data_IF_133203954777
#
_entry.id   IF_133203954777
#
_cell.length_a   1.000
_cell.length_b   1.000
_cell.length_c   1.000
_cell.angle_alpha   90.00
_cell.angle_beta   90.00
_cell.angle_gamma   90.00
#
_symmetry.space_group_name_H-M   'P 1'
#
loop_
_entity.id
_entity.type
_entity.pdbx_description
1 polymer ?
#
# COMPACT_ATOMS: atom_id res chain seq x y z
N UNK A 1 -4.29 11.62 -25.17
CA UNK A 1 -5.32 11.71 -24.42
C UNK A 1 -5.87 10.35 -23.69
N UNK A 2 -5.43 9.40 -23.50
CA UNK A 2 -5.31 8.21 -22.69
C UNK A 2 -5.06 8.17 -21.13
N UNK A 3 -4.11 8.96 -21.46
CA UNK A 3 -3.47 9.25 -19.85
C UNK A 3 -3.77 9.94 -19.16
N UNK A 4 -4.73 11.10 -19.92
CA UNK A 4 -5.26 11.92 -18.85
C UNK A 4 -6.41 11.64 -18.32
N UNK A 5 -7.35 10.73 -19.08
CA UNK A 5 -8.27 10.25 -18.47
C UNK A 5 -8.45 8.74 -17.64
N UNK A 6 -6.72 8.30 -17.54
CA UNK A 6 -6.56 7.45 -16.52
C UNK A 6 -6.44 8.50 -15.37
N UNK A 7 -5.75 9.60 -15.05
CA UNK A 7 -5.83 10.46 -14.70
C UNK A 7 -6.38 10.81 -13.28
N UNK A 8 -7.53 11.77 -14.14
CA UNK A 8 -8.68 11.71 -13.72
C UNK A 8 -9.71 10.68 -12.46
N UNK A 9 -9.50 9.63 -13.90
CA UNK A 9 -10.29 8.31 -12.78
C UNK A 9 -9.54 7.86 -11.45
N UNK A 10 -8.25 8.29 -11.79
CA UNK A 10 -7.46 7.68 -10.07
C UNK A 10 -7.69 8.77 -9.32
N UNK A 11 -7.71 10.27 -9.52
CA UNK A 11 -7.91 11.25 -8.40
C UNK A 11 -9.34 11.16 -7.82
N UNK A 12 -10.23 10.91 -8.56
CA UNK A 12 -11.35 11.06 -8.30
C UNK A 12 -11.48 9.83 -6.99
N UNK A 13 -11.24 8.95 -7.49
CA UNK A 13 -11.35 7.86 -6.59
C UNK A 13 -10.57 8.05 -5.26
N UNK A 14 -9.58 8.70 -5.22
CA UNK A 14 -8.59 9.31 -3.95
C UNK A 14 -9.52 10.02 -3.35
N UNK A 15 -9.76 10.86 -4.03
CA UNK A 15 -10.47 12.09 -3.13
C UNK A 15 -12.14 12.04 -3.21
N UNK A 16 -12.65 10.38 -3.17
CA UNK A 16 -14.21 10.15 -3.03
C UNK A 16 -14.49 10.74 -1.99
N UNK A 17 -13.98 10.63 -0.51
CA UNK A 17 -14.60 11.00 0.63
C UNK A 17 -13.68 11.88 1.43
N UNK A 18 -12.76 13.01 0.40
CA UNK A 18 -12.43 14.25 1.02
C UNK A 18 -13.10 15.21 0.93
N UNK A 19 -13.06 15.70 2.06
CA UNK A 19 -13.51 17.27 2.10
C UNK A 19 -12.51 18.49 2.17
N UNK A 20 -12.68 18.98 0.70
CA UNK A 20 -11.60 19.49 0.20
C UNK A 20 -11.04 20.79 0.50
N UNK A 21 -12.44 21.67 1.02
CA UNK A 21 -12.24 22.45 2.27
C UNK A 21 -11.47 22.44 3.32
N UNK A 22 -12.18 21.14 4.15
CA UNK A 22 -11.05 21.27 5.32
C UNK A 22 -9.55 20.82 5.42
N UNK A 23 -9.28 20.74 6.17
CA UNK A 23 -7.74 20.65 6.84
C UNK A 23 -7.30 18.88 6.43
N UNK A 24 -6.45 19.01 5.56
CA UNK A 24 -5.85 17.64 5.15
C UNK A 24 -4.24 17.41 5.28
N UNK A 25 -4.06 16.49 5.46
CA UNK A 25 -2.44 15.55 5.19
C UNK A 25 -2.29 14.99 4.23
N UNK A 26 -1.43 14.89 2.87
CA UNK A 26 -0.74 14.30 2.08
C UNK A 26 0.80 14.22 2.87
N UNK A 27 0.82 12.20 2.77
CA UNK A 27 2.30 12.21 3.70
C UNK A 27 2.75 11.03 2.55
N UNK A 28 4.07 11.29 1.74
CA UNK A 28 4.97 11.06 0.92
C UNK A 28 4.74 11.39 -0.40
N UNK A 29 3.89 12.56 -0.80
CA UNK A 29 3.55 12.82 -2.22
C UNK A 29 4.75 12.55 -3.11
N UNK A 30 5.88 13.12 -2.76
CA UNK A 30 6.91 13.38 -3.75
C UNK A 30 6.78 14.18 -4.55
N UNK A 31 6.92 13.60 -5.78
CA UNK A 31 7.03 14.26 -7.38
C UNK A 31 5.18 14.16 -8.03
N UNK A 32 4.51 13.40 -7.36
CA UNK A 32 3.04 13.36 -7.74
C UNK A 32 2.04 13.22 -6.46
N UNK A 33 2.09 14.80 -6.48
CA UNK A 33 0.60 14.70 -5.71
C UNK A 33 -0.74 14.87 -5.92
N UNK A 34 -0.93 14.45 -4.99
CA UNK A 34 -2.50 14.17 -5.28
C UNK A 34 -3.90 15.40 -5.28
N UNK A 35 -3.81 16.06 -3.59
CA UNK A 35 -4.06 16.84 -3.04
C UNK A 35 -2.99 18.40 -3.50
N UNK A 36 -3.14 19.19 -4.59
CA UNK A 36 -2.28 20.24 -4.21
C UNK A 36 -2.65 21.22 -4.09
N UNK A 37 -1.74 22.48 -3.19
CA UNK A 37 -1.76 23.40 -2.70
C UNK A 37 -2.30 24.30 -4.35
N UNK A 38 -1.69 24.17 -5.05
CA UNK A 38 -2.16 25.00 -6.69
C UNK A 38 -3.63 24.69 -7.18
N UNK A 39 -3.92 23.71 -6.78
CA UNK A 39 -5.49 23.50 -7.24
C UNK A 39 -6.49 24.00 -6.09
N UNK A 40 -5.74 24.52 -4.63
CA UNK A 40 -7.08 25.02 -3.37
C UNK A 40 -7.40 24.18 -2.65
N UNK A 41 -6.27 23.19 -2.57
CA UNK A 41 -6.70 21.87 -1.02
C UNK A 41 -5.86 23.01 -0.28
N UNK A 42 -6.61 22.61 0.99
CA UNK A 42 -5.83 23.30 2.24
C UNK A 42 -4.91 21.99 3.17
N UNK A 43 -4.33 21.89 2.36
CA UNK A 43 -3.20 20.62 2.27
C UNK A 43 -1.69 20.83 3.40
N UNK A 44 -1.58 20.14 4.27
CA UNK A 44 -0.17 20.29 4.78
C UNK A 44 0.59 18.70 4.37
N UNK A 45 2.00 18.79 4.00
CA UNK A 45 2.20 17.89 3.30
C UNK A 45 3.22 17.70 4.58
N UNK A 46 3.73 16.01 4.48
CA UNK A 46 4.53 15.32 5.28
C UNK A 46 5.91 14.31 4.39
N UNK A 47 6.83 14.96 4.10
CA UNK A 47 7.69 14.18 3.90
C UNK A 47 9.30 13.44 4.16
N UNK A 48 9.89 12.98 3.76
CA UNK A 48 11.31 12.56 4.40
C UNK A 48 12.45 13.62 4.19
N UNK A 49 11.72 14.33 3.33
CA UNK A 49 13.11 15.26 2.42
C UNK A 49 11.92 16.96 2.66
N UNK A 50 13.00 17.84 2.89
CA UNK A 50 11.97 19.32 1.92
C UNK A 50 12.47 19.04 0.55
N UNK A 51 11.68 20.46 -0.24
CA UNK A 51 11.51 20.29 -1.59
C UNK A 51 12.44 20.25 -2.13
N UNK A 52 13.44 20.84 -1.46
CA UNK A 52 14.99 20.97 -2.02
C UNK A 52 15.98 19.59 -2.58
N UNK A 53 15.54 18.92 -1.04
CA UNK A 53 16.37 17.34 -1.15
C UNK A 53 15.68 16.59 -1.61
N UNK A 54 14.12 16.75 -2.09
CA UNK A 54 13.47 15.62 -3.12
C UNK A 54 13.74 15.88 -4.66
N UNK A 55 14.26 17.42 -5.23
CA UNK A 55 14.28 17.83 -6.33
C UNK A 55 15.71 17.11 -6.74
N UNK A 56 16.66 17.46 -5.60
CA UNK A 56 18.24 16.66 -5.81
C UNK A 56 17.83 15.28 -5.67
N UNK A 57 16.80 14.32 -5.11
CA UNK A 57 16.88 12.91 -5.13
C UNK A 57 16.77 12.41 -6.37
N UNK A 58 15.49 13.07 -6.93
CA UNK A 58 14.86 13.24 -8.42
C UNK A 58 15.36 13.68 -9.66
N UNK A 59 16.27 14.47 -9.31
CA UNK A 59 16.79 14.93 -10.26
C UNK A 59 17.98 14.27 -10.91
N UNK A 60 17.87 14.26 -12.63
CA UNK A 60 18.26 13.23 -13.48
C UNK A 60 17.65 12.02 -13.75
N UNK A 61 16.33 11.97 -13.32
CA UNK A 61 15.49 10.95 -13.67
C UNK A 61 14.33 11.82 -14.55
N UNK A 62 13.80 10.19 -15.23
CA UNK A 62 12.57 11.17 -15.88
C UNK A 62 11.20 11.76 -15.40
N UNK A 63 11.49 12.61 -14.21
CA UNK A 63 10.46 12.75 -13.87
C UNK A 63 10.01 14.27 -13.33
N UNK A 64 8.97 14.87 -13.69
CA UNK A 64 8.74 16.30 -13.80
C UNK A 64 8.85 16.75 -11.85
N UNK A 65 9.61 17.32 -11.48
CA UNK A 65 9.76 18.38 -10.48
C UNK A 65 9.39 19.30 -10.28
N UNK A 66 9.07 19.77 -10.78
CA UNK A 66 8.16 21.14 -10.75
C UNK A 66 6.93 20.68 -10.22
N UNK A 67 6.10 19.41 -10.56
CA UNK A 67 5.40 19.21 -9.55
C UNK A 67 5.57 18.75 -8.02
N UNK A 68 6.44 18.75 -7.16
CA UNK A 68 6.70 18.99 -6.04
C UNK A 68 7.07 19.93 -5.19
N UNK A 69 5.64 19.89 -3.99
CA UNK A 69 5.70 21.57 -3.44
C UNK A 69 6.22 21.32 -1.91
N UNK A 70 5.51 22.50 -2.08
CA UNK A 70 6.54 22.97 -0.66
C UNK A 70 6.35 21.42 0.89
N UNK A 71 7.18 21.23 1.27
CA UNK A 71 6.72 20.12 2.45
C UNK A 71 6.73 21.12 3.61
N UNK A 72 5.68 21.06 4.18
CA UNK A 72 5.56 21.65 5.42
C UNK A 72 6.29 21.21 6.84
N UNK A 73 6.13 20.03 6.97
CA UNK A 73 6.40 18.68 7.80
C UNK A 73 7.67 17.55 7.38
N UNK A 74 8.69 18.06 7.69
CA UNK A 74 10.03 17.07 7.53
C UNK A 74 10.43 16.23 8.35
N UNK A 75 9.84 14.91 8.04
CA UNK A 75 9.96 13.46 8.94
C UNK A 75 11.04 13.02 9.20
N UNK A 76 11.19 13.18 10.94
CA UNK A 76 12.51 12.36 11.28
C UNK A 76 12.31 11.04 11.82
N UNK A 77 11.44 10.72 11.97
CA UNK A 77 10.67 8.97 12.88
C UNK A 77 10.07 9.62 13.86
N UNK A 78 9.19 10.98 14.03
CA UNK A 78 8.80 11.72 15.03
C UNK A 78 7.05 10.83 14.96
N UNK A 79 6.42 10.66 15.71
CA UNK A 79 4.85 10.27 15.52
C UNK A 79 4.18 11.53 14.84
N UNK A 80 3.30 11.69 14.04
CA UNK A 80 2.76 12.56 13.13
C UNK A 80 1.93 13.96 14.14
N UNK A 81 1.16 13.21 15.40
CA UNK A 81 0.77 14.16 16.15
C UNK A 81 2.17 15.20 16.69
N UNK A 82 3.23 14.34 17.22
CA UNK A 82 4.24 15.25 17.67
C UNK A 82 4.69 15.67 16.22
N UNK A 83 4.85 15.81 15.00
CA UNK A 83 5.59 16.39 14.35
C UNK A 83 4.94 17.49 13.92
N UNK A 84 3.52 17.33 13.64
CA UNK A 84 2.31 18.62 13.48
C UNK A 84 1.89 19.43 14.62
N UNK A 85 1.88 19.43 15.88
CA UNK A 85 1.77 19.48 17.06
C UNK A 85 0.34 19.28 16.84
N UNK A 86 -0.10 18.39 16.57
CA UNK A 86 -2.11 18.30 16.35
C UNK A 86 -2.86 17.25 16.61
N UNK A 87 -3.67 17.33 16.90
CA UNK A 87 -4.64 16.15 17.50
C UNK A 87 -5.76 16.36 16.90
N UNK A 88 -6.39 15.22 16.17
CA UNK A 88 -8.10 15.24 15.73
C UNK A 88 -7.99 16.19 15.23
N UNK A 89 -7.14 17.02 14.71
CA UNK A 89 -7.67 17.87 13.69
C UNK A 89 -7.93 18.23 12.52
N UNK A 90 -7.54 16.65 11.25
CA UNK A 90 -7.37 17.03 10.12
C UNK A 90 -8.76 16.53 9.94
N UNK A 91 -9.71 16.75 8.58
CA UNK A 91 -10.38 15.87 8.11
C UNK A 91 -9.90 14.84 7.29
N UNK A 92 -9.04 15.07 6.33
CA UNK A 92 -8.45 13.88 5.64
C UNK A 92 -6.90 13.76 5.97
N UNK A 93 -6.45 12.02 6.04
CA UNK A 93 -5.20 11.95 4.83
C UNK A 93 -5.26 11.41 4.10
N UNK A 94 -4.18 11.79 2.72
CA UNK A 94 -4.04 11.18 1.71
C UNK A 94 -2.40 9.81 1.99
N UNK A 95 -2.10 8.71 1.97
CA UNK A 95 -1.13 8.46 1.66
C UNK A 95 -1.28 7.47 0.28
N UNK A 96 -0.49 7.83 -0.33
CA UNK A 96 -0.20 6.98 -2.17
C UNK A 96 1.20 6.51 -1.93
N UNK A 97 1.05 5.11 -2.13
CA UNK A 97 2.04 4.43 -1.89
C UNK A 97 3.33 4.94 -0.60
N UNK A 98 2.79 4.85 0.20
CA UNK A 98 3.69 5.09 1.67
C UNK A 98 3.31 3.23 2.10
N UNK A 99 2.55 3.03 2.55
CA UNK A 99 1.61 2.48 3.62
C UNK A 99 2.77 0.84 3.31
N UNK A 100 3.00 0.41 2.21
CA UNK A 100 4.27 -0.40 1.72
C UNK A 100 5.42 -0.50 2.29
N UNK A 101 5.91 0.81 2.76
CA UNK A 101 7.33 1.07 2.83
C UNK A 101 7.27 1.13 4.52
N UNK A 102 6.41 0.84 5.34
CA UNK A 102 5.91 1.47 6.68
C UNK A 102 6.55 0.13 7.34
N UNK A 103 7.48 0.49 8.02
CA UNK A 103 8.21 -0.57 9.16
C UNK A 103 6.93 -1.00 9.80
N UNK A 104 6.12 -0.62 10.59
CA UNK A 104 5.14 -0.97 11.80
C UNK A 104 3.90 -0.32 11.00
N UNK A 105 3.01 -1.64 10.27
CA UNK A 105 1.64 -1.11 9.54
C UNK A 105 0.38 -0.39 10.23
N UNK A 106 0.59 -1.28 11.72
CA UNK A 106 -0.39 -0.82 12.67
C UNK A 106 -0.13 0.54 13.19
N UNK A 107 1.02 0.72 13.41
CA UNK A 107 1.89 1.94 14.56
C UNK A 107 1.87 3.35 13.14
N UNK A 108 1.60 2.98 11.54
CA UNK A 108 1.19 3.81 10.93
C UNK A 108 -0.44 4.46 10.85
N UNK A 109 -1.30 3.47 10.83
CA UNK A 109 -2.58 3.44 10.98
C UNK A 109 -2.77 4.43 12.13
N UNK A 110 -2.37 3.78 13.36
CA UNK A 110 -2.65 4.19 14.46
C UNK A 110 -2.58 6.20 14.56
N UNK A 111 -1.24 6.26 14.01
CA UNK A 111 -0.87 7.53 13.85
C UNK A 111 -1.78 8.72 13.09
N UNK A 112 -2.28 8.14 11.65
CA UNK A 112 -2.82 8.85 11.17
C UNK A 112 -4.53 8.77 11.43
N UNK A 113 -5.34 7.95 12.44
CA UNK A 113 -6.12 8.12 13.23
C UNK A 113 -5.79 9.06 13.96
N UNK A 114 -4.81 9.31 14.92
CA UNK A 114 -4.26 10.17 16.40
C UNK A 114 -4.47 11.21 15.67
N UNK A 115 -4.34 12.29 14.49
CA UNK A 115 -4.49 13.46 13.86
C UNK A 115 -5.61 13.47 13.03
N UNK A 116 -6.52 12.43 12.66
CA UNK A 116 -7.55 12.79 12.06
C UNK A 116 -8.71 12.84 13.03
N UNK A 117 -9.62 14.19 12.93
CA UNK A 117 -10.92 14.56 13.79
C UNK A 117 -11.88 13.18 13.84
N UNK A 118 -12.76 13.36 14.71
CA UNK A 118 -13.68 12.29 14.51
C UNK A 118 -14.39 11.64 13.49
N UNK A 119 -15.15 12.54 12.29
CA UNK A 119 -15.14 12.04 11.15
C UNK A 119 -14.23 12.03 9.85
N UNK A 120 -12.83 11.77 10.30
CA UNK A 120 -11.22 12.10 9.73
C UNK A 120 -11.89 10.99 8.74
N UNK A 121 -10.91 11.05 7.65
CA UNK A 121 -10.84 9.92 6.46
C UNK A 121 -9.27 9.57 6.22
N UNK A 122 -9.01 8.16 6.41
CA UNK A 122 -7.74 8.10 5.83
C UNK A 122 -7.96 7.32 4.44
N UNK A 123 -7.29 7.65 3.00
CA UNK A 123 -7.27 7.69 2.05
C UNK A 123 -6.21 6.81 1.50
N UNK A 124 -6.26 5.34 0.84
CA UNK A 124 -5.04 4.74 0.95
C UNK A 124 -4.71 4.46 -0.88
N UNK A 125 -3.61 4.62 -1.21
CA UNK A 125 -3.67 3.98 -2.84
C UNK A 125 -2.23 3.00 -2.59
N UNK A 126 -2.63 1.15 -2.87
CA UNK A 126 -1.95 0.70 -2.38
C UNK A 126 -1.28 -0.27 -3.73
N UNK A 127 -0.17 -0.57 -3.58
CA UNK A 127 0.37 -1.67 -4.82
C UNK A 127 -0.40 -2.46 -4.88
N UNK A 128 -0.96 -3.48 -6.12
CA UNK A 128 -0.86 -4.72 -5.86
C UNK A 128 -0.17 -5.23 -6.32
N UNK A 129 0.38 -6.44 -5.72
CA UNK A 129 1.68 -6.96 -5.77
C UNK A 129 1.73 -7.90 -7.21
N UNK A 130 0.34 -7.86 -7.24
CA UNK A 130 0.21 -9.24 -9.39
C UNK A 130 1.16 -8.34 -10.24
N UNK A 131 0.67 -6.98 -9.87
CA UNK A 131 1.56 -5.83 -11.28
C UNK A 131 2.22 -5.44 -10.87
N UNK A 132 2.84 -5.19 -10.07
CA UNK A 132 4.20 -4.40 -9.67
C UNK A 132 5.60 -5.25 -9.48
N UNK A 133 6.35 -4.89 -9.04
CA UNK A 133 7.65 -5.23 -9.20
C UNK A 133 7.62 -6.86 -7.77
N UNK A 134 6.98 -6.67 -7.18
CA UNK A 134 6.52 -7.18 -5.92
C UNK A 134 6.24 -8.64 -6.42
N UNK A 135 5.85 -8.69 -7.76
CA UNK A 135 4.84 -9.91 -8.04
C UNK A 135 5.37 -11.55 -7.46
N UNK A 136 6.68 -12.16 -7.25
CA UNK A 136 7.15 -12.96 -6.73
C UNK A 136 6.95 -12.78 -5.40
N UNK A 137 6.93 -11.99 -4.73
CA UNK A 137 6.69 -12.15 -3.34
C UNK A 137 6.00 -12.48 -2.41
N UNK A 138 5.77 -12.94 -1.27
CA UNK A 138 4.81 -13.83 -0.36
C UNK A 138 4.08 -12.41 -0.32
N UNK A 139 2.36 -13.02 0.45
CA UNK A 139 1.71 -12.02 0.33
C UNK A 139 2.13 -11.82 2.17
N UNK A 140 1.35 -10.93 2.67
CA UNK A 140 1.95 -10.37 4.27
C UNK A 140 0.67 -11.11 5.12
N UNK A 141 1.47 -11.87 5.81
CA UNK A 141 0.56 -12.23 7.04
C UNK A 141 -0.08 -11.47 7.99
N UNK A 142 -1.21 -12.01 8.62
CA UNK A 142 -1.42 -11.10 9.73
C UNK A 142 -0.49 -11.91 11.32
N UNK A 143 -0.37 -12.81 11.07
CA UNK A 143 1.07 -12.47 12.28
C UNK A 143 1.85 -11.87 11.85
N UNK A 144 2.77 -12.55 10.82
CA UNK A 144 3.72 -11.27 10.51
C UNK A 144 3.62 -9.43 10.63
N UNK A 145 2.19 -8.99 10.88
CA UNK A 145 1.81 -7.38 10.58
C UNK A 145 2.15 -7.11 12.26
N UNK A 146 1.42 -8.17 12.98
CA UNK A 146 0.88 -8.19 14.47
C UNK A 146 2.16 -8.27 15.44
N UNK A 147 3.08 -9.48 14.88
CA UNK A 147 4.42 -9.74 15.45
C UNK A 147 5.47 -8.82 14.78
N UNK A 148 5.93 -8.01 14.24
CA UNK A 148 6.28 -6.79 14.02
C UNK A 148 5.84 -5.51 15.24
N UNK A 149 4.41 -5.21 14.87
CA UNK A 149 3.72 -4.21 16.17
C UNK A 149 3.74 -4.11 17.71
N UNK A 150 4.21 -5.65 17.63
CA UNK A 150 4.09 -6.09 19.21
C UNK A 150 5.80 -5.97 19.83
N UNK A 151 6.48 -6.21 18.57
CA UNK A 151 8.11 -5.93 18.35
C UNK A 151 8.74 -4.44 18.17
N UNK A 152 7.66 -3.40 18.32
CA UNK A 152 7.64 -2.08 18.10
C UNK A 152 9.01 -1.50 17.59
N UNK A 153 8.89 -2.19 16.04
CA UNK A 153 9.87 -2.26 14.77
C UNK A 153 9.72 -0.78 14.87
N UNK A 154 10.88 0.12 14.45
CA UNK A 154 11.02 1.45 14.34
C UNK A 154 11.80 1.56 12.48
N UNK A 155 12.06 0.40 12.04
CA UNK A 155 13.18 -0.01 10.89
C UNK A 155 12.37 -1.42 10.31
N UNK A 156 13.06 -1.35 8.83
CA UNK A 156 12.53 -2.89 8.27
C UNK A 156 13.64 -3.73 8.88
N UNK A 157 12.96 -5.10 8.42
CA UNK A 157 13.71 -6.14 9.19
C UNK A 157 15.18 -6.33 8.23
N UNK A 158 16.16 -6.87 8.79
CA UNK A 158 16.87 -7.56 7.94
C UNK A 158 16.49 -8.89 7.13
N UNK A 159 15.33 -9.52 7.66
CA UNK A 159 14.36 -10.53 6.59
C UNK A 159 13.81 -9.98 5.78
N UNK A 160 12.90 -8.83 5.63
CA UNK A 160 11.93 -8.03 4.77
C UNK A 160 13.07 -7.54 3.67
N UNK A 161 14.14 -6.57 4.44
CA UNK A 161 15.08 -6.56 2.84
C UNK A 161 15.82 -7.54 2.18
N UNK A 162 16.30 -8.75 2.37
CA UNK A 162 16.88 -9.50 2.32
C UNK A 162 15.60 -10.24 1.21
N UNK A 163 14.33 -10.59 1.49
CA UNK A 163 13.32 -10.79 0.66
C UNK A 163 13.02 -9.91 -0.49
N UNK A 164 12.83 -8.15 -0.43
CA UNK A 164 13.08 -7.51 -1.29
C UNK A 164 13.98 -8.12 -2.15
N UNK A 165 14.91 -7.20 -1.85
CA UNK A 165 16.69 -7.90 -2.86
C UNK A 165 16.56 -8.51 -3.74
N UNK A 166 16.28 -9.91 -2.92
CA UNK A 166 16.10 -11.36 -3.70
C UNK A 166 15.23 -11.48 -4.80
N UNK A 167 14.02 -10.65 -4.76
CA UNK A 167 12.89 -11.45 -5.47
C UNK A 167 11.81 -10.24 -6.34
N UNK A 168 12.44 -9.22 -6.26
CA UNK A 168 11.50 -7.85 -6.88
C UNK A 168 12.44 -7.99 -8.50
N UNK A 169 11.24 -7.80 -9.30
CA UNK A 169 11.82 -7.87 -10.68
C UNK A 169 11.00 -6.70 -11.77
N UNK A 170 12.07 -6.81 -12.98
CA UNK A 170 11.72 -5.71 -13.47
C UNK A 170 10.92 -6.46 -15.23
N UNK A 171 10.58 -5.72 -15.91
CA UNK A 171 9.87 -6.42 -17.03
C UNK A 171 10.60 -5.54 -18.26
N UNK A 172 11.08 -6.05 -19.17
CA UNK A 172 11.75 -5.45 -20.39
C UNK A 172 12.52 -4.16 -19.96
N UNK A 173 13.05 -4.45 -18.84
CA UNK A 173 14.51 -4.01 -18.47
C UNK A 173 14.01 -2.75 -17.63
N UNK A 174 12.65 -2.08 -17.61
CA UNK A 174 11.70 -1.41 -16.63
C UNK A 174 11.07 -1.82 -15.28
N UNK A 175 11.43 -0.95 -14.13
CA UNK A 175 10.32 -1.48 -12.96
C UNK A 175 8.87 -2.02 -13.43
N UNK A 176 8.78 -3.09 -13.01
CA UNK A 176 7.79 -3.91 -13.21
C UNK A 176 6.39 -3.33 -12.56
N UNK A 177 5.77 -2.12 -13.08
CA UNK A 177 4.51 -1.45 -12.64
C UNK A 177 3.06 -1.15 -13.90
N UNK A 178 2.77 -2.24 -14.21
CA UNK A 178 1.46 -2.42 -14.90
C UNK A 178 0.89 -3.37 -14.99
N UNK A 179 -0.21 -3.40 -14.97
CA UNK A 179 -0.99 -4.50 -15.36
C UNK A 179 -1.03 -5.24 -16.71
N UNK A 180 -0.62 -4.47 -17.84
CA UNK A 180 -0.61 -4.81 -19.50
C UNK A 180 0.85 -5.16 -19.46
N UNK A 181 2.09 -4.64 -19.21
CA UNK A 181 3.07 -4.93 -19.62
C UNK A 181 2.87 -6.73 -19.46
N UNK A 182 2.62 -7.74 -20.51
CA UNK A 182 3.57 -8.58 -21.25
C UNK A 182 5.04 -8.28 -21.62
N UNK A 183 5.79 -9.22 -20.72
CA UNK A 183 7.08 -9.29 -21.64
C UNK A 183 7.90 -10.28 -20.38
N UNK A 184 8.91 -10.49 -20.72
CA UNK A 184 10.11 -10.88 -20.51
C UNK A 184 10.35 -10.53 -18.81
N UNK A 185 10.43 -11.24 -17.69
CA UNK A 185 10.62 -10.52 -16.37
C UNK A 185 11.96 -11.06 -16.34
N UNK A 186 12.88 -10.09 -15.10
CA UNK A 186 14.34 -10.51 -15.27
C UNK A 186 14.34 -9.74 -13.59
N UNK A 187 15.02 -10.75 -12.61
CA UNK A 187 15.40 -9.65 -11.19
C UNK A 187 16.03 -8.35 -11.51
N UNK A 188 15.42 -7.81 -10.28
CA UNK A 188 15.93 -6.06 -10.24
C UNK A 188 17.97 -6.05 -9.80
N UNK A 189 17.77 -6.77 -9.12
CA UNK A 189 19.44 -7.01 -8.35
C UNK A 189 19.84 -8.23 -9.16
N UNK A 190 20.98 -7.81 -8.75
CA UNK A 190 22.18 -9.26 -8.56
C UNK A 190 21.83 -10.19 -7.50
N UNK A 191 22.55 -11.86 -7.72
CA UNK A 191 21.64 -12.63 -7.24
C UNK A 191 22.58 -12.13 -5.34
N UNK A 192 24.43 -11.17 -5.18
CA UNK A 192 24.21 -10.95 -4.20
C UNK A 192 24.26 -10.12 -3.26
N UNK A 193 22.99 -9.20 -4.25
CA UNK A 193 22.43 -8.16 -3.33
C UNK A 193 21.67 -8.66 -2.51
N UNK A 194 20.94 -9.53 -2.19
CA UNK A 194 20.06 -9.72 -0.92
C UNK A 194 20.99 -10.22 0.21
N UNK A 195 22.37 -10.97 0.08
CA UNK A 195 23.46 -10.84 1.21
C UNK A 195 24.10 -9.59 1.40
N UNK A 196 23.98 -8.85 0.65
CA UNK A 196 24.78 -7.76 1.16
C UNK A 196 23.95 -6.87 1.75
N UNK A 197 22.60 -6.55 1.77
CA UNK A 197 21.71 -5.46 1.75
C UNK A 197 21.04 -6.28 3.61
N UNK A 198 21.11 -7.31 3.47
CA UNK A 198 20.76 -8.26 4.44
C UNK A 198 21.81 -7.90 6.00
N UNK A 199 23.00 -8.08 4.98
CA UNK A 199 24.29 -7.36 6.59
C UNK A 199 24.26 -5.75 6.44
N UNK A 200 24.47 -5.01 5.58
CA UNK A 200 23.73 -3.62 5.80
C UNK A 200 22.66 -3.12 7.34
N UNK A 201 21.45 -3.44 6.73
CA UNK A 201 20.43 -3.82 7.60
C UNK A 201 20.32 -4.37 9.10
N UNK A 202 21.08 -5.78 9.07
CA UNK A 202 21.67 -6.09 10.43
C UNK A 202 22.65 -5.29 11.08
N UNK A 203 23.81 -5.30 10.49
CA UNK A 203 25.01 -4.84 11.51
C UNK A 203 25.15 -3.34 11.24
N UNK A 204 24.87 -2.69 10.51
CA UNK A 204 24.99 -1.22 10.64
C UNK A 204 23.19 -0.31 11.16
N UNK A 205 22.79 -1.26 10.73
CA UNK A 205 21.36 -0.63 10.88
C UNK A 205 20.66 0.33 10.06
N UNK A 206 20.99 0.26 9.48
CA UNK A 206 21.13 1.21 8.20
C UNK A 206 19.46 1.37 7.56
N UNK A 207 18.58 2.22 7.49
CA UNK A 207 17.54 2.24 7.06
C UNK A 207 17.43 2.69 5.18
N UNK A 208 16.87 1.13 5.01
CA UNK A 208 16.70 0.76 3.74
C UNK A 208 15.65 0.50 3.14
N UNK A 209 15.10 2.11 1.58
CA UNK A 209 13.43 2.15 1.67
C UNK A 209 13.36 0.68 0.67
N UNK A 210 12.48 0.24 1.31
CA UNK A 210 11.90 -1.19 1.00
C UNK A 210 10.69 -1.75 0.97
N UNK A 211 10.00 -1.71 -0.06
CA UNK A 211 8.51 -2.58 0.48
C UNK A 211 8.19 -3.76 1.77
N UNK A 212 8.11 -3.50 2.82
CA UNK A 212 7.94 -3.98 4.09
C UNK A 212 6.78 -4.97 3.45
N UNK A 213 5.32 -4.65 2.79
CA UNK A 213 4.56 -5.22 2.87
C UNK A 213 3.74 -5.38 1.14
N UNK A 214 3.45 -6.60 0.89
CA UNK A 214 3.20 -7.17 -0.37
C UNK A 214 1.19 -7.47 -0.54
N UNK A 215 0.55 -6.87 -0.84
CA UNK A 215 -0.92 -7.33 -0.87
C UNK A 215 -1.30 -7.68 -2.06
N UNK A 216 -2.83 -7.76 -2.28
CA UNK A 216 -3.71 -8.49 -3.07
C UNK A 216 -5.21 -7.63 -2.16
N UNK A 217 -5.94 -6.83 -3.19
CA UNK A 217 -7.10 -6.20 -2.33
C UNK A 217 -7.86 -7.00 -1.47
N UNK A 218 -8.32 -8.44 -1.72
CA UNK A 218 -9.07 -8.80 -0.41
C UNK A 218 -7.78 -9.46 0.76
N UNK A 219 -6.61 -9.57 0.73
CA UNK A 219 -5.84 -9.74 1.99
C UNK A 219 -5.42 -8.65 2.62
N UNK A 220 -5.27 -7.43 2.10
CA UNK A 220 -5.67 -6.24 2.71
C UNK A 220 -6.63 -6.06 3.11
N UNK A 221 -7.87 -6.09 3.11
CA UNK A 221 -9.55 -6.00 3.31
C UNK A 221 -9.47 -7.25 4.83
N UNK A 222 -8.72 -8.13 4.33
CA UNK A 222 -9.32 -8.97 5.74
C UNK A 222 -8.62 -8.87 6.31
N UNK A 223 -6.93 -7.86 6.18
CA UNK A 223 -5.98 -7.47 7.66
C UNK A 223 -6.67 -6.34 8.28
N UNK A 224 -7.46 -5.53 7.46
CA UNK A 224 -7.72 -4.46 8.16
C UNK A 224 -8.97 -4.62 8.90
N UNK A 225 -10.02 -5.43 8.75
CA UNK A 225 -11.10 -6.42 9.33
C UNK A 225 -10.59 -7.09 11.11
N UNK A 226 -9.47 -7.48 10.61
CA UNK A 226 -8.91 -8.44 11.66
C UNK A 226 -8.02 -7.83 12.49
N UNK A 227 -7.43 -6.88 12.48
CA UNK A 227 -6.59 -5.69 13.06
C UNK A 227 -8.08 -4.84 14.12
N UNK A 228 -8.71 -4.50 13.28
CA UNK A 228 -9.78 -3.58 13.78
C UNK A 228 -10.63 -4.49 15.27
N UNK A 229 -11.25 -6.06 14.82
CA UNK A 229 -11.89 -6.87 15.10
C UNK A 229 -10.64 -7.29 16.89
N UNK A 230 -9.51 -7.14 16.20
CA UNK A 230 -8.75 -7.54 17.42
C UNK A 230 -8.17 -6.11 18.66
N UNK A 231 -9.08 -4.75 18.15
CA UNK A 231 -9.19 -3.35 18.98
C UNK A 231 -7.44 -2.97 18.44
N UNK A 232 -6.77 -3.58 17.50
CA UNK A 232 -5.09 -2.66 17.29
C UNK A 232 -5.37 -1.61 16.76
N UNK A 233 -6.29 -1.59 15.80
CA UNK A 233 -6.74 -0.21 15.21
C UNK A 233 -8.45 0.13 15.72
N UNK A 234 -8.63 1.60 15.16
CA UNK A 234 -10.17 1.88 15.79
C UNK A 234 -10.56 2.31 13.89
N UNK A 235 -9.75 2.08 12.69
CA UNK A 235 -10.66 2.75 11.14
C UNK A 235 -11.17 1.57 10.93
N UNK A 236 -12.04 1.33 9.95
CA UNK A 236 -12.96 0.47 9.15
C UNK A 236 -12.84 0.93 7.98
N UNK A 237 -12.92 -0.08 7.39
CA UNK A 237 -13.13 0.28 6.01
C UNK A 237 -14.73 0.71 5.77
N UNK A 238 -14.86 1.97 4.99
CA UNK A 238 -15.24 3.36 4.89
C UNK A 238 -15.82 2.73 3.32
N UNK A 239 -14.40 2.66 2.16
CA UNK A 239 -14.78 2.48 0.70
C UNK A 239 -13.63 1.70 0.38
N UNK A 240 -14.47 0.65 -0.53
CA UNK A 240 -13.46 0.08 -1.31
C UNK A 240 -12.96 -0.17 -3.02
N UNK A 241 -12.11 -0.05 -3.90
CA UNK A 241 -12.24 -0.16 -5.32
C UNK A 241 -11.14 -1.19 -5.76
N UNK A 242 -11.52 -1.61 -6.53
CA UNK A 242 -10.82 -2.88 -6.89
C UNK A 242 -9.32 -2.52 -7.78
N UNK A 243 -8.77 -3.29 -7.87
CA UNK A 243 -7.31 -3.04 -8.94
C UNK A 243 -7.55 -2.38 -9.91
N UNK A 244 -6.91 -1.28 -10.40
CA UNK A 244 -6.60 -0.55 -11.76
C UNK A 244 -5.26 0.04 -12.09
N UNK A 245 -4.76 -0.78 -12.94
CA UNK A 245 -3.63 -0.50 -13.18
C UNK A 245 -2.68 -1.60 -12.62
N UNK A 246 -1.85 -0.87 -12.03
CA UNK A 246 -1.11 -1.96 -10.36
C UNK A 246 -1.41 -1.32 -8.94
N UNK A 247 -2.67 -0.64 -8.99
CA UNK A 247 -3.38 -0.31 -7.66
C UNK A 247 -4.47 -0.66 -7.72
N UNK A 248 -4.74 -0.15 -6.10
CA UNK A 248 -6.36 -0.31 -5.57
C UNK A 248 -6.32 0.34 -4.45
N UNK A 249 -8.00 0.79 -4.36
CA UNK A 249 -8.31 1.52 -3.10
C UNK A 249 -9.25 1.52 -2.33
N UNK A 250 -8.37 2.42 -0.72
CA UNK A 250 -8.95 1.94 0.13
C UNK A 250 -9.49 3.28 1.22
N UNK A 251 -10.33 3.57 1.34
CA UNK A 251 -10.99 5.18 2.71
C UNK A 251 -10.76 4.05 3.79
N UNK A 252 -10.81 4.10 4.88
CA UNK A 252 -10.51 3.49 6.06
C UNK A 252 -10.81 5.08 7.02
N UNK A 253 -12.25 4.91 7.96
CA UNK A 253 -13.13 6.01 9.27
C UNK A 253 -13.04 4.69 10.18
N UNK A 254 -13.45 5.69 11.62
CA UNK A 254 -13.93 5.63 12.53
C UNK A 254 -15.62 5.01 12.22
N UNK A 255 -16.26 5.81 11.39
CA UNK A 255 -17.36 5.86 10.33
C UNK A 255 -17.60 4.73 9.78
N UNK A 256 -16.22 3.78 9.27
CA UNK A 256 -16.62 2.93 8.33
C UNK A 256 -17.73 1.71 8.97
N UNK A 257 -18.22 1.26 8.31
CA UNK A 257 -19.43 0.05 8.65
C UNK A 257 -18.00 -1.26 8.05
N UNK A 258 -17.13 -1.49 7.54
CA UNK A 258 -16.29 -2.88 7.60
C UNK A 258 -16.30 -3.35 6.14
N UNK A 259 -15.46 -4.24 6.07
CA UNK A 259 -16.11 -5.08 4.96
C UNK A 259 -16.85 -6.24 4.48
N UNK A 260 -18.13 -5.46 3.86
CA UNK A 260 -19.14 -6.01 3.50
C UNK A 260 -19.41 -7.19 3.34
N UNK A 261 -18.29 -8.26 2.92
CA UNK A 261 -17.96 -9.68 2.88
C UNK A 261 -18.12 -10.48 4.69
N UNK A 262 -18.79 -11.70 4.28
CA UNK A 262 -18.04 -12.76 5.34
C UNK A 262 -16.54 -13.16 5.31
N UNK A 263 -15.96 -13.72 6.14
CA UNK A 263 -14.69 -14.16 6.30
C UNK A 263 -14.17 -15.36 5.08
N UNK A 264 -15.41 -16.22 5.21
CA UNK A 264 -15.01 -17.19 4.22
C UNK A 264 -15.02 -16.91 2.49
N UNK A 265 -15.89 -15.73 2.14
CA UNK A 265 -16.32 -15.27 1.44
C UNK A 265 -14.97 -14.20 0.41
N UNK A 266 -14.64 -13.42 1.66
CA UNK A 266 -13.38 -12.73 1.49
C UNK A 266 -12.04 -13.56 1.25
N UNK A 267 -11.84 -14.50 1.86
CA UNK A 267 -10.87 -15.33 1.70
C UNK A 267 -10.73 -16.08 0.41
N UNK A 268 -12.18 -16.61 0.17
CA UNK A 268 -12.35 -17.20 -1.36
C UNK A 268 -11.83 -16.12 -2.66
N UNK A 269 -11.96 -14.80 -2.13
CA UNK A 269 -11.80 -13.82 -3.06
C UNK A 269 -9.93 -13.50 -3.27
N UNK A 270 -9.52 -13.73 -1.99
CA UNK A 270 -8.21 -13.76 -1.84
C UNK A 270 -7.48 -14.65 -2.60
N UNK A 271 -8.07 -16.23 -2.81
CA UNK A 271 -7.31 -17.20 -3.30
C UNK A 271 -7.84 -17.05 -5.00
N UNK A 272 -8.51 -16.16 -5.17
CA UNK A 272 -9.10 -16.32 -6.55
C UNK A 272 -8.26 -15.28 -7.01
N UNK A 273 -7.99 -14.13 -6.59
CA UNK A 273 -6.91 -13.15 -6.62
C UNK A 273 -5.62 -13.53 -6.83
N UNK A 274 -5.06 -14.43 -5.88
CA UNK A 274 -3.41 -15.28 -6.22
C UNK A 274 -3.78 -16.25 -7.25
N UNK A 275 -4.62 -17.18 -7.48
CA UNK A 275 -4.19 -17.99 -8.42
C UNK A 275 -4.77 -17.25 -9.90
N UNK A 276 -5.65 -16.15 -10.02
CA UNK A 276 -5.80 -15.69 -10.98
C UNK A 276 -6.67 -16.87 -11.67
N UNK A 277 -7.83 -17.49 -10.75
CA UNK A 277 -8.51 -18.09 -11.82
C UNK A 277 -9.73 -17.43 -11.40
N UNK A 278 -10.39 -17.01 -12.07
CA UNK A 278 -12.48 -16.31 -11.77
C UNK A 278 -12.86 -17.49 -11.00
N UNK A 279 -14.02 -16.88 -10.70
CA UNK A 279 -14.73 -18.05 -9.50
C UNK A 279 -16.01 -18.61 -10.34
N UNK A 280 -15.35 -19.23 -11.90
CA UNK A 280 -15.86 -19.67 -12.72
C UNK A 280 -16.00 -21.06 -12.49
N UNK A 281 -17.35 -21.60 -12.66
CA UNK A 281 -17.41 -23.14 -12.82
C UNK A 281 -16.29 -24.46 -12.52
N UNK A 282 -16.37 -25.13 -11.42
CA UNK A 282 -15.32 -26.14 -11.65
C UNK A 282 -15.14 -26.86 -12.46
N UNK A 283 -13.59 -26.62 -12.65
CA UNK A 283 -13.10 -27.46 -14.74
C UNK A 283 -13.66 -28.72 -15.02
N UNK A 284 -13.88 -28.84 -15.95
CA UNK A 284 -14.35 -30.49 -16.53
C UNK A 284 -13.63 -31.16 -16.11
N UNK A 285 -13.21 -31.50 -15.62
CA UNK A 285 -12.07 -32.07 -14.65
C UNK A 285 -12.73 -32.61 -13.47
N UNK A 286 -13.19 -31.55 -12.65
CA UNK A 286 -13.69 -32.10 -11.13
C UNK A 286 -14.84 -32.66 -11.25
N UNK A 287 -15.34 -32.22 -12.70
CA UNK A 287 -16.89 -32.85 -12.47
C UNK A 287 -16.74 -33.84 -13.04
N UNK A 288 -15.25 -34.56 -13.86
CA UNK A 288 -15.77 -35.51 -14.24
C UNK A 288 -15.24 -36.40 -13.04
N UNK A 289 -14.42 -36.32 -12.40
CA UNK A 289 -14.05 -37.11 -11.06
C UNK A 289 -15.23 -36.64 -9.91
N UNK A 290 -16.13 -35.73 -9.74
CA UNK A 290 -17.54 -36.17 -8.85
C UNK A 290 -18.33 -37.07 -9.33
N UNK A 291 -18.41 -37.03 -10.94
CA UNK A 291 -19.54 -38.38 -11.63
C UNK A 291 -18.78 -39.76 -12.02
N UNK A 292 -17.58 -39.73 -11.71
CA UNK A 292 -16.51 -40.94 -11.47
C UNK A 292 -17.01 -41.31 -10.34
N UNK A 293 -16.63 -40.82 -8.79
CA UNK A 293 -17.20 -40.97 -7.41
C UNK A 293 -18.44 -41.42 -7.40
N UNK A 294 -19.57 -40.82 -7.58
CA UNK A 294 -20.57 -40.95 -7.37
C UNK A 294 -21.21 -42.68 -8.26
N UNK A 295 -20.72 -42.96 -9.19
CA UNK A 295 -20.74 -44.43 -9.64
C UNK A 295 -19.83 -45.87 -8.79
N UNK A 296 -19.04 -45.51 -7.81
CA UNK A 296 -18.45 -46.23 -7.06
C UNK A 296 -19.22 -46.67 -5.46
N UNK A 297 -20.61 -46.12 -5.72
CA UNK A 297 -21.22 -46.38 -4.27
C UNK A 297 -23.29 -46.93 -4.54
N UNK A 298 -23.03 -47.28 -6.12
CA UNK A 298 -24.39 -47.75 -6.78
C UNK A 298 -24.37 -49.19 -6.78
#
# INVERSE_FOLDING_TARGET
MAIAKCNVNRQSRILKHINADGPGIEIGPCHSPVATKRKGFNVEIIDHLDREGLIKKYSGQRINTDNIEEVDHVWHGQTYAELTGRHHYYDWVIASHVIEHTPDLVAFIRQCDEILNQTGVLSLVIPDKRYCFDKFRPITSLSHVIDRHLAGVDRHSPGSVAEYYLNVVRCEGEDAWDSRKAGSLAFSHPPDAGQINYSRAKEAGEWLDVHAWCFVPHAFRLLIQDLYDLGLIQLKELSFHPTVGCEFYMTLSREGEGMPLNRMSALQEMELEITGQSAGKPSNRLKKLIKKGLRVFS
#
